data_IF_623377737188
#
_entry.id   IF_623377737188
#
_cell.length_a   1.000
_cell.length_b   1.000
_cell.length_c   1.000
_cell.angle_alpha   90.00
_cell.angle_beta   90.00
_cell.angle_gamma   90.00
#
_symmetry.space_group_name_H-M   'P 1'
#
loop_
_entity.id
_entity.type
_entity.pdbx_description
1 polymer ?
#
# COMPACT_ATOMS: atom_id res chain seq x y z
N UNK A 1 35.55 -32.20 9.66
CA UNK A 1 35.44 -30.96 8.80
C UNK A 1 34.16 -30.85 8.30
N UNK A 2 32.76 -30.00 8.98
CA UNK A 2 31.57 -29.96 8.39
C UNK A 2 31.84 -28.95 7.49
N UNK A 3 31.06 -29.17 5.81
CA UNK A 3 30.95 -28.17 5.07
C UNK A 3 30.42 -26.95 5.55
N UNK A 4 30.54 -26.05 5.06
CA UNK A 4 29.76 -24.83 5.58
C UNK A 4 28.54 -24.29 5.08
N UNK A 5 27.66 -23.99 5.90
CA UNK A 5 26.17 -23.68 5.23
C UNK A 5 26.01 -22.64 3.96
N UNK A 6 26.97 -22.47 3.20
CA UNK A 6 26.78 -21.67 1.69
C UNK A 6 26.27 -22.88 1.00
N UNK A 7 26.16 -24.51 1.26
CA UNK A 7 25.65 -25.01 0.59
C UNK A 7 24.08 -25.33 0.67
N UNK A 8 23.50 -25.12 1.44
CA UNK A 8 22.23 -24.95 1.63
C UNK A 8 21.65 -23.88 1.23
N UNK A 9 21.73 -22.58 1.34
CA UNK A 9 21.73 -21.54 1.05
C UNK A 9 21.62 -21.50 -0.90
N UNK A 10 22.55 -21.99 -1.54
CA UNK A 10 22.71 -21.93 -2.57
C UNK A 10 21.63 -22.81 -2.99
N UNK A 11 21.21 -24.12 -2.65
CA UNK A 11 20.14 -25.12 -3.23
C UNK A 11 19.38 -24.24 -2.57
N UNK A 12 18.86 -23.36 -1.36
CA UNK A 12 16.99 -23.02 -1.43
C UNK A 12 17.28 -22.23 -2.26
N UNK A 13 17.95 -21.16 -3.07
CA UNK A 13 17.78 -19.85 -3.11
C UNK A 13 18.16 -19.66 -4.94
N UNK A 14 19.25 -20.66 -5.31
CA UNK A 14 19.23 -21.16 -6.85
C UNK A 14 19.39 -22.75 -7.28
N UNK A 15 17.89 -23.29 -6.86
CA UNK A 15 17.90 -24.59 -7.56
C UNK A 15 18.89 -25.07 -8.82
N UNK A 16 18.00 -24.14 -9.73
CA UNK A 16 18.76 -24.07 -10.97
C UNK A 16 20.36 -24.28 -11.50
N UNK A 17 21.29 -24.25 -10.20
CA UNK A 17 22.38 -24.33 -10.35
C UNK A 17 22.94 -26.12 -9.83
N UNK A 18 22.20 -26.74 -9.34
CA UNK A 18 22.19 -27.94 -8.85
C UNK A 18 21.05 -29.14 -9.64
N UNK A 19 20.34 -28.89 -10.58
CA UNK A 19 19.34 -29.70 -11.14
C UNK A 19 19.68 -30.30 -12.54
N UNK A 20 19.13 -31.33 -12.84
CA UNK A 20 19.43 -31.72 -14.09
C UNK A 20 19.30 -30.98 -15.08
N UNK A 21 19.55 -30.26 -16.57
CA UNK A 21 19.00 -29.74 -17.27
C UNK A 21 17.68 -30.15 -17.92
N UNK A 22 16.69 -29.78 -18.35
CA UNK A 22 15.06 -30.03 -18.84
C UNK A 22 15.39 -30.20 -20.42
N UNK A 23 14.90 -31.01 -21.16
CA UNK A 23 15.00 -31.15 -22.57
C UNK A 23 14.34 -29.70 -22.66
N UNK A 24 14.78 -28.91 -23.90
CA UNK A 24 14.39 -27.33 -24.23
C UNK A 24 12.88 -27.12 -24.61
N UNK A 25 12.59 -28.04 -25.02
CA UNK A 25 10.96 -28.13 -25.41
C UNK A 25 10.37 -28.08 -24.45
N UNK A 26 10.57 -29.04 -23.82
CA UNK A 26 9.72 -29.23 -22.86
C UNK A 26 9.50 -27.97 -21.70
N UNK A 27 10.48 -27.56 -21.54
CA UNK A 27 10.97 -26.27 -20.56
C UNK A 27 9.91 -24.91 -21.02
N UNK A 28 10.35 -24.79 -22.01
CA UNK A 28 9.60 -24.03 -23.21
C UNK A 28 7.55 -23.90 -23.27
N UNK A 29 7.39 -25.49 -23.16
CA UNK A 29 6.04 -25.84 -22.86
C UNK A 29 5.50 -25.59 -21.38
N UNK A 30 5.80 -25.51 -20.21
CA UNK A 30 5.77 -25.63 -18.81
C UNK A 30 6.18 -23.66 -18.54
N UNK A 31 6.86 -23.52 -19.29
CA UNK A 31 7.09 -22.07 -18.98
C UNK A 31 5.92 -21.26 -19.71
N UNK A 32 5.53 -21.69 -20.63
CA UNK A 32 4.34 -20.93 -21.33
C UNK A 32 2.81 -21.32 -20.83
N UNK A 33 2.71 -22.48 -20.19
CA UNK A 33 1.86 -23.05 -19.34
C UNK A 33 1.31 -22.12 -18.19
N UNK A 34 3.20 -21.79 -17.52
CA UNK A 34 2.86 -21.51 -16.10
C UNK A 34 3.00 -19.68 -16.64
N UNK A 35 2.92 -19.05 -17.79
CA UNK A 35 2.85 -17.52 -17.71
C UNK A 35 1.41 -17.39 -17.99
N UNK A 36 0.91 -18.26 -19.05
CA UNK A 36 -0.78 -18.15 -18.81
C UNK A 36 -2.05 -18.35 -17.63
N UNK A 37 -0.82 -19.02 -16.76
CA UNK A 37 -1.56 -19.33 -15.01
C UNK A 37 -1.50 -18.26 -14.34
N UNK A 38 -0.05 -17.50 -14.45
CA UNK A 38 0.03 -16.27 -13.96
C UNK A 38 -0.73 -15.31 -14.04
N UNK A 39 -0.58 -15.06 -15.33
CA UNK A 39 -1.99 -13.62 -16.04
C UNK A 39 -3.26 -14.48 -15.42
N UNK A 40 -3.76 -15.64 -15.24
CA UNK A 40 -5.23 -15.32 -15.38
C UNK A 40 -5.33 -14.99 -13.80
N UNK A 41 -4.16 -15.68 -12.32
CA UNK A 41 -4.30 -15.55 -11.16
C UNK A 41 -4.20 -13.81 -10.77
N UNK A 42 -3.60 -13.25 -11.51
CA UNK A 42 -3.32 -12.02 -11.92
C UNK A 42 -4.77 -11.19 -11.36
N UNK A 43 -5.07 -11.54 -13.16
CA UNK A 43 -6.50 -11.00 -13.08
C UNK A 43 -7.79 -11.05 -12.08
N UNK A 44 -8.06 -12.63 -11.83
CA UNK A 44 -9.16 -13.02 -10.74
C UNK A 44 -8.40 -12.21 -9.47
N UNK A 45 -7.17 -12.31 -8.75
CA UNK A 45 -6.81 -11.17 -7.04
C UNK A 45 -7.23 -10.15 -8.03
N UNK A 46 -7.39 -9.68 -8.81
CA UNK A 46 -7.88 -8.26 -8.35
C UNK A 46 -8.87 -7.85 -8.82
N UNK A 47 -9.79 -8.64 -9.53
CA UNK A 47 -11.19 -8.30 -9.79
C UNK A 47 -11.51 -8.79 -8.27
N UNK A 48 -11.45 -9.93 -7.79
CA UNK A 48 -11.50 -9.86 -6.30
C UNK A 48 -11.14 -8.65 -5.01
N UNK A 49 -10.05 -8.25 -5.43
CA UNK A 49 -9.79 -7.51 -4.16
C UNK A 49 -10.41 -6.23 -4.43
N UNK A 50 -10.23 -5.72 -6.02
CA UNK A 50 -11.66 -4.41 -6.11
C UNK A 50 -13.31 -4.89 -6.17
N UNK A 51 -13.54 -5.60 -6.02
CA UNK A 51 -15.17 -5.93 -5.55
C UNK A 51 -15.39 -6.03 -3.99
N UNK A 52 -14.40 -6.38 -3.47
CA UNK A 52 -14.39 -6.15 -1.82
C UNK A 52 -14.38 -5.19 -1.07
N UNK A 53 -13.01 -4.42 -1.87
CA UNK A 53 -12.82 -3.49 -1.15
C UNK A 53 -13.40 -1.67 -1.99
N UNK A 54 -14.26 -1.74 -2.93
CA UNK A 54 -15.40 -0.84 -3.96
C UNK A 54 -15.58 0.31 -2.80
N UNK A 55 -15.68 0.37 -2.06
CA UNK A 55 -16.72 1.55 -0.98
C UNK A 55 -15.31 1.88 -0.57
N UNK A 56 -14.42 1.19 0.21
CA UNK A 56 -13.23 1.92 0.98
C UNK A 56 -12.95 2.21 -0.22
N UNK A 57 -11.97 2.00 -1.47
CA UNK A 57 -11.50 2.99 -2.10
C UNK A 57 -12.00 4.00 -2.19
N UNK A 58 -13.36 4.10 -2.77
CA UNK A 58 -13.69 5.09 -3.01
C UNK A 58 -14.11 6.12 -1.86
N UNK A 59 -14.22 5.61 -0.78
CA UNK A 59 -14.00 6.88 0.40
C UNK A 59 -12.82 7.39 0.65
N UNK A 60 -11.38 6.26 0.53
CA UNK A 60 -10.17 6.78 0.40
C UNK A 60 -10.36 8.06 -0.08
N UNK A 61 -10.41 7.60 -1.92
CA UNK A 61 -9.64 8.59 -2.67
C UNK A 61 -10.65 9.83 -2.73
N UNK A 62 -11.71 10.00 -2.39
CA UNK A 62 -12.53 11.20 -2.12
C UNK A 62 -11.97 12.00 -0.36
N UNK A 63 -11.61 11.26 0.60
CA UNK A 63 -10.89 11.80 1.65
C UNK A 63 -9.66 12.49 1.07
N UNK A 64 -9.12 11.60 0.53
CA UNK A 64 -7.76 12.39 -0.29
C UNK A 64 -8.04 13.59 -1.32
N UNK A 65 -9.15 13.19 -2.14
CA UNK A 65 -9.38 14.76 -2.87
C UNK A 65 -9.60 15.99 -1.99
N UNK A 66 -10.26 15.40 -0.84
CA UNK A 66 -10.71 16.80 0.07
C UNK A 66 -9.66 17.26 0.45
N UNK A 67 -8.64 16.76 1.15
CA UNK A 67 -7.45 16.83 1.55
C UNK A 67 -6.57 17.84 0.35
N UNK A 68 -6.71 17.68 -0.96
CA UNK A 68 -5.73 18.21 -1.76
C UNK A 68 -6.62 19.63 -2.13
N UNK A 69 -8.32 19.37 -2.16
CA UNK A 69 -8.97 20.78 -2.11
C UNK A 69 -8.85 21.58 -0.94
N UNK A 70 -8.46 21.33 0.06
CA UNK A 70 -8.06 22.19 1.45
C UNK A 70 -6.74 22.76 1.44
N UNK A 71 -6.09 22.12 0.09
CA UNK A 71 -4.52 22.65 0.10
C UNK A 71 -3.55 21.50 0.62
N UNK A 72 -4.39 20.81 1.11
CA UNK A 72 -3.24 19.56 1.92
C UNK A 72 -2.25 19.06 0.90
N UNK A 73 -1.27 18.20 1.55
CA UNK A 73 -0.47 17.21 0.66
C UNK A 73 -0.75 15.47 1.12
N UNK A 74 -0.22 14.57 0.65
CA UNK A 74 0.23 13.68 -0.03
C UNK A 74 1.28 13.13 0.72
N UNK A 75 2.18 12.17 1.98
CA UNK A 75 3.34 12.00 1.84
C UNK A 75 2.94 10.59 1.84
N UNK A 76 4.28 9.88 1.30
CA UNK A 76 3.71 8.47 0.63
C UNK A 76 5.32 7.79 1.15
N UNK A 77 4.78 6.49 1.94
CA UNK A 77 6.22 5.17 1.94
C UNK A 77 6.04 3.92 2.08
N UNK A 78 6.91 3.46 1.91
CA UNK A 78 6.85 2.09 1.52
C UNK A 78 8.51 1.58 1.61
N UNK A 79 8.77 0.27 1.74
CA UNK A 79 10.03 -0.34 1.55
C UNK A 79 10.35 -1.52 0.47
N UNK A 80 11.50 -1.44 0.10
CA UNK A 80 11.95 -2.23 -1.38
C UNK A 80 10.88 -1.96 -2.49
N UNK A 81 10.28 -2.98 -3.32
CA UNK A 81 9.20 -3.00 -4.22
C UNK A 81 7.85 -1.66 -3.88
N UNK A 82 7.69 -1.66 -2.44
CA UNK A 82 6.72 -0.81 -2.09
C UNK A 82 7.26 0.27 -2.16
N UNK A 83 8.67 1.04 -1.69
CA UNK A 83 9.34 1.84 -1.74
C UNK A 83 9.37 2.95 -3.26
N UNK A 84 9.73 2.10 -4.26
CA UNK A 84 9.28 2.15 -5.51
C UNK A 84 7.98 2.52 -5.96
N UNK A 85 7.11 1.85 -5.29
CA UNK A 85 5.61 2.26 -5.75
C UNK A 85 5.03 3.47 -5.28
N UNK A 86 5.75 4.16 -4.31
CA UNK A 86 5.36 5.17 -3.24
C UNK A 86 6.10 6.52 -4.30
N UNK A 87 7.55 5.93 -4.84
CA UNK A 87 7.83 7.25 -5.73
C UNK A 87 7.01 7.31 -7.00
N UNK A 88 6.70 6.35 -7.34
CA UNK A 88 5.46 6.18 -8.47
C UNK A 88 4.06 6.91 -8.10
N UNK A 89 3.37 6.94 -6.93
CA UNK A 89 2.55 7.08 -6.58
C UNK A 89 2.78 8.77 -6.28
N UNK A 90 3.61 9.22 -6.03
CA UNK A 90 4.37 10.81 -5.71
C UNK A 90 4.40 11.34 -6.87
N UNK A 91 5.09 10.73 -8.31
CA UNK A 91 5.35 11.43 -9.47
C UNK A 91 3.82 11.11 -10.33
N UNK A 92 2.96 10.26 -10.04
CA UNK A 92 1.43 10.48 -10.91
C UNK A 92 1.02 11.57 -10.11
N UNK A 93 0.76 11.97 -8.70
CA UNK A 93 0.39 13.14 -8.37
C UNK A 93 1.35 14.76 -8.86
N UNK A 94 2.22 14.28 -8.90
CA UNK A 94 2.60 15.69 -9.23
C UNK A 94 2.76 16.14 -10.67
N UNK A 95 3.16 14.72 -11.27
CA UNK A 95 3.05 15.38 -12.95
C UNK A 95 1.92 14.32 -13.64
N UNK A 96 0.58 14.64 -13.68
CA UNK A 96 -0.57 14.19 -14.53
C UNK A 96 -0.05 14.38 -16.26
N UNK A 97 0.13 13.36 -16.55
CA UNK A 97 0.30 12.87 -17.93
C UNK A 97 -0.92 13.69 -18.67
N UNK A 98 -1.78 12.92 -17.93
CA UNK A 98 -3.48 13.24 -18.77
C UNK A 98 -3.76 15.10 -18.99
N UNK A 99 -4.09 15.32 -19.64
CA UNK A 99 -4.33 17.09 -20.35
C UNK A 99 -5.44 17.78 -18.90
N UNK A 100 -5.47 18.83 -18.60
CA UNK A 100 -6.51 19.46 -17.78
C UNK A 100 -6.35 18.81 -16.30
N UNK A 101 -5.77 18.05 -15.82
CA UNK A 101 -5.13 17.98 -14.53
C UNK A 101 -4.36 18.39 -13.82
N UNK A 102 -4.69 18.71 -12.59
CA UNK A 102 -3.62 19.75 -11.98
C UNK A 102 -2.57 18.87 -11.20
N UNK A 103 -1.89 19.44 -10.99
CA UNK A 103 -0.48 18.54 -9.97
C UNK A 103 -0.96 19.40 -8.90
N UNK A 104 -0.89 17.96 -8.01
CA UNK A 104 -1.26 17.59 -6.36
C UNK A 104 0.31 17.55 -5.86
N UNK A 105 0.00 18.22 -4.63
CA UNK A 105 1.15 18.01 -3.73
C UNK A 105 1.70 16.87 -3.52
N UNK A 106 2.51 15.93 -3.65
CA UNK A 106 3.06 14.52 -3.43
C UNK A 106 4.61 14.17 -2.81
N UNK A 107 4.72 13.81 -1.95
CA UNK A 107 6.37 13.35 -1.43
C UNK A 107 5.98 11.98 -1.06
N UNK A 108 7.17 11.13 -1.85
CA UNK A 108 7.91 10.21 -1.47
C UNK A 108 8.88 10.31 -0.21
N UNK A 109 8.67 9.91 0.69
CA UNK A 109 9.69 9.77 2.18
C UNK A 109 10.66 8.61 2.07
N UNK A 110 10.82 7.71 1.16
CA UNK A 110 11.61 6.80 0.62
C UNK A 110 12.65 7.46 -0.26
N UNK A 111 12.58 8.44 -0.98
CA UNK A 111 13.48 9.53 -2.19
C UNK A 111 14.80 9.87 -1.42
N UNK A 112 14.85 10.07 -0.24
CA UNK A 112 16.43 11.11 -0.07
C UNK A 112 17.10 9.76 1.11
N UNK A 113 17.96 9.45 0.22
CA UNK A 113 18.58 8.43 0.48
C UNK A 113 19.37 9.03 1.87
N UNK A 114 20.09 9.72 2.09
CA UNK A 114 20.80 10.84 3.03
C UNK A 114 20.19 10.86 4.36
N UNK A 115 18.53 11.02 3.99
CA UNK A 115 17.73 11.44 5.40
C UNK A 115 17.67 9.65 5.52
N UNK A 116 17.13 9.06 4.61
CA UNK A 116 16.77 7.90 5.53
C UNK A 116 18.31 6.72 5.99
N UNK A 117 19.18 7.23 5.58
CA UNK A 117 20.69 6.22 5.96
C UNK A 117 20.74 6.56 7.26
N UNK A 118 20.85 8.32 7.71
CA UNK A 118 21.14 8.82 8.75
C UNK A 118 20.26 8.49 9.89
N UNK A 119 19.00 8.90 9.73
CA UNK A 119 17.92 7.97 10.23
C UNK A 119 18.14 6.51 11.11
N UNK A 120 18.50 5.92 10.39
CA UNK A 120 18.57 4.47 10.38
C UNK A 120 19.70 4.16 11.48
N UNK A 121 20.54 4.71 11.20
CA UNK A 121 22.26 5.01 11.20
C UNK A 121 21.91 5.16 13.16
N UNK A 122 21.48 6.40 13.23
CA UNK A 122 21.50 7.80 14.17
C UNK A 122 20.32 7.14 15.62
N UNK A 123 18.96 6.65 14.66
CA UNK A 123 18.14 6.50 15.74
C UNK A 123 17.69 5.28 15.39
N UNK A 124 17.25 4.30 14.44
CA UNK A 124 17.04 3.01 14.23
C UNK A 124 16.40 2.59 12.58
N UNK A 125 15.91 2.13 12.13
CA UNK A 125 15.46 1.80 10.84
C UNK A 125 13.93 1.82 10.95
N UNK A 126 13.34 1.72 11.95
CA UNK A 126 12.19 1.73 12.80
C UNK A 126 11.57 3.17 12.28
N UNK A 127 12.24 4.53 12.65
CA UNK A 127 12.02 5.77 12.89
C UNK A 127 12.43 6.74 11.22
N UNK A 128 12.74 5.60 10.20
CA UNK A 128 13.41 6.41 8.93
C UNK A 128 12.08 7.27 8.26
N UNK A 129 10.79 7.09 8.56
CA UNK A 129 9.55 7.85 7.98
C UNK A 129 9.00 9.10 8.90
N UNK A 130 9.70 8.61 10.50
CA UNK A 130 8.53 9.12 11.38
C UNK A 130 9.38 10.47 11.57
N UNK A 131 10.16 10.46 11.71
CA UNK A 131 11.32 12.15 11.21
C UNK A 131 11.33 13.31 10.23
N UNK A 132 10.46 12.35 8.70
CA UNK A 132 10.58 13.31 7.98
C UNK A 132 8.43 13.58 8.32
N UNK A 133 7.98 12.70 8.71
CA UNK A 133 6.47 12.93 8.68
C UNK A 133 6.48 14.31 9.73
N UNK A 134 6.99 14.40 11.03
CA UNK A 134 7.32 15.47 12.03
C UNK A 134 7.49 16.58 11.57
N UNK A 135 8.51 16.77 10.72
CA UNK A 135 9.06 17.43 9.50
C UNK A 135 8.35 18.18 8.84
N UNK A 136 7.76 17.40 8.21
CA UNK A 136 7.11 18.14 6.74
C UNK A 136 5.24 17.67 7.19
N UNK A 137 4.95 17.26 7.70
CA UNK A 137 3.49 16.73 7.87
C UNK A 137 2.80 17.88 8.88
N UNK A 138 1.44 18.23 8.18
CA UNK A 138 0.62 19.31 9.15
C UNK A 138 -0.63 18.54 8.90
N UNK A 139 -1.32 18.59 10.21
CA UNK A 139 -2.83 18.99 10.16
C UNK A 139 -4.00 18.79 9.24
N UNK A 140 -4.16 17.44 8.89
CA UNK A 140 -5.33 17.01 7.64
C UNK A 140 -4.21 16.97 6.24
N UNK A 141 -3.03 16.76 6.29
CA UNK A 141 -2.14 15.66 5.48
C UNK A 141 -2.71 14.37 5.27
N UNK A 142 -2.37 13.71 4.00
CA UNK A 142 -2.50 12.17 4.17
C UNK A 142 -1.39 11.57 4.24
N UNK A 143 -1.23 10.30 5.05
CA UNK A 143 -0.16 9.58 5.17
C UNK A 143 -0.56 8.39 4.23
N UNK A 144 -0.22 7.96 2.86
CA UNK A 144 -0.05 6.37 2.69
C UNK A 144 1.42 5.50 2.85
N UNK A 145 0.57 4.20 3.25
CA UNK A 145 1.82 3.29 3.81
C UNK A 145 1.68 2.04 2.46
N UNK A 146 2.94 2.00 2.31
CA UNK A 146 2.47 0.69 0.98
C UNK A 146 3.53 -0.58 2.11
N UNK A 147 2.45 -1.68 2.25
CA UNK A 147 3.36 -2.91 2.90
C UNK A 147 2.92 -4.35 1.69
N UNK A 148 3.32 -5.14 1.51
CA UNK A 148 2.86 -6.16 1.03
C UNK A 148 2.68 -7.13 2.05
N UNK A 149 3.21 -7.34 3.31
CA UNK A 149 3.10 -7.60 4.24
C UNK A 149 2.30 -7.03 5.15
N UNK A 150 1.47 -5.99 4.89
CA UNK A 150 1.13 -5.19 6.16
C UNK A 150 1.75 -5.67 8.02
N UNK A 151 3.43 -5.94 8.27
CA UNK A 151 4.01 -6.18 9.12
C UNK A 151 5.21 -4.98 9.53
N UNK A 152 5.52 -4.14 8.52
CA UNK A 152 6.53 -3.05 8.70
C UNK A 152 6.47 -2.40 9.46
N UNK A 153 7.16 -2.99 10.64
CA UNK A 153 7.17 -1.59 11.67
C UNK A 153 7.46 -0.57 11.90
N UNK A 154 8.19 -0.19 10.50
CA UNK A 154 8.33 1.61 10.58
C UNK A 154 7.69 2.16 9.93
N UNK A 155 6.76 1.38 9.10
CA UNK A 155 5.28 2.12 8.61
C UNK A 155 4.47 2.03 9.91
N UNK A 156 4.36 1.18 10.91
CA UNK A 156 3.44 1.04 12.07
C UNK A 156 3.78 2.83 13.00
N UNK A 157 4.99 2.28 12.95
CA UNK A 157 5.69 4.08 13.60
C UNK A 157 5.41 5.24 12.68
N UNK A 158 5.19 5.34 11.38
CA UNK A 158 4.59 6.21 10.72
C UNK A 158 3.49 6.44 10.89
N UNK A 159 2.35 5.80 10.73
CA UNK A 159 1.17 5.78 11.42
C UNK A 159 0.61 6.08 13.03
N UNK A 160 1.29 5.53 13.53
CA UNK A 160 0.77 6.38 15.33
C UNK A 160 1.35 7.87 14.83
N UNK A 161 2.90 8.32 14.17
CA UNK A 161 2.98 9.29 13.99
C UNK A 161 2.25 10.51 13.59
N UNK A 162 1.53 10.13 12.24
CA UNK A 162 0.36 10.73 11.65
C UNK A 162 -0.84 10.73 12.29
N UNK A 163 -1.07 9.60 12.61
CA UNK A 163 -2.28 9.67 13.73
C UNK A 163 -2.33 10.65 14.92
N UNK A 164 -1.12 10.99 15.66
CA UNK A 164 -0.80 11.92 16.48
C UNK A 164 -0.98 13.33 16.21
N UNK A 165 -0.81 13.49 14.77
CA UNK A 165 -0.57 14.61 14.15
C UNK A 165 -1.61 14.73 13.45
N UNK A 166 -2.66 14.05 13.39
CA UNK A 166 -3.97 14.44 13.00
C UNK A 166 -4.41 14.09 11.47
N UNK A 167 -2.84 13.76 10.87
CA UNK A 167 -3.26 13.00 8.84
C UNK A 167 -3.72 12.37 9.35
N UNK A 168 -4.58 12.17 7.66
CA UNK A 168 -5.80 10.60 7.49
C UNK A 168 -4.53 9.59 6.67
N UNK A 169 -4.95 8.81 7.37
CA UNK A 169 -3.99 7.55 7.12
C UNK A 169 -4.51 6.71 6.31
N UNK A 170 -3.72 5.87 5.58
CA UNK A 170 -4.42 5.06 4.19
C UNK A 170 -3.01 3.84 4.08
N UNK A 171 -3.51 2.82 4.26
CA UNK A 171 -2.16 1.55 4.16
C UNK A 171 -3.19 0.33 3.06
N UNK A 172 -1.76 0.17 2.33
CA UNK A 172 -1.64 -0.94 0.99
C UNK A 172 -1.12 -1.82 1.74
N UNK A 173 -2.04 -2.94 1.96
CA UNK A 173 -1.40 -4.35 2.51
C UNK A 173 -1.64 -5.48 1.28
N UNK A 174 -1.23 -6.82 1.88
CA UNK A 174 -1.39 -7.79 1.13
C UNK A 174 -1.30 -9.07 2.52
N UNK A 175 -1.98 -10.30 1.55
CA UNK A 175 -2.18 -11.60 2.14
C UNK A 175 -3.43 -10.72 3.29
N UNK A 176 -3.44 -11.10 4.67
CA UNK A 176 -4.41 -10.83 5.33
C UNK A 176 -4.22 -9.60 6.36
N UNK A 177 -3.23 -8.50 5.92
CA UNK A 177 -3.23 -7.70 6.19
C UNK A 177 -1.99 -7.01 6.90
N UNK A 178 -2.06 -8.41 8.30
CA UNK A 178 -1.09 -8.51 9.12
C UNK A 178 -1.50 -7.54 10.23
N UNK A 179 -0.35 -6.52 10.58
CA UNK A 179 -0.70 -5.70 11.31
C UNK A 179 -1.21 -4.03 11.53
N UNK A 180 -1.33 -3.79 10.00
CA UNK A 180 -1.92 -2.62 9.23
C UNK A 180 -3.44 -2.82 9.17
N UNK A 181 -3.77 -4.25 8.90
CA UNK A 181 -5.17 -4.83 9.24
C UNK A 181 -5.57 -4.90 10.61
N UNK A 182 -4.82 -5.45 11.46
CA UNK A 182 -5.60 -5.09 12.67
C UNK A 182 -5.75 -3.80 13.37
N UNK A 183 -5.11 -3.13 13.37
CA UNK A 183 -4.80 -1.48 13.73
C UNK A 183 -6.32 -0.27 12.71
N UNK A 184 -6.24 -0.97 12.15
CA UNK A 184 -8.06 -0.57 11.14
C UNK A 184 -8.62 0.15 11.98
N UNK A 185 -8.93 1.51 11.85
CA UNK A 185 -9.60 2.03 12.32
C UNK A 185 -9.06 2.52 13.94
N UNK A 186 -8.18 2.17 14.25
CA UNK A 186 -7.54 2.99 15.72
C UNK A 186 -5.77 3.91 14.94
N UNK A 187 -5.03 2.86 14.28
CA UNK A 187 -4.21 3.64 13.67
C UNK A 187 -4.18 4.11 11.88
N UNK A 188 -5.02 3.10 11.49
CA UNK A 188 -5.37 3.68 10.08
C UNK A 188 -6.61 3.84 9.71
N UNK A 189 -6.82 4.71 9.32
CA UNK A 189 -8.21 5.37 8.57
C UNK A 189 -9.09 3.88 7.74
N UNK A 190 -8.35 3.57 6.79
CA UNK A 190 -8.34 3.15 5.62
C UNK A 190 -7.39 1.84 5.38
N UNK A 191 -7.27 0.70 5.60
CA UNK A 191 -6.61 -0.43 5.51
C UNK A 191 -6.97 -1.28 4.08
N UNK A 192 -6.32 -1.36 3.01
CA UNK A 192 -7.12 -1.70 1.76
C UNK A 192 -5.67 -2.99 1.56
N UNK A 193 -6.64 -4.66 1.76
CA UNK A 193 -5.80 -5.45 2.01
C UNK A 193 -5.80 -6.50 0.58
N UNK A 194 -5.01 -6.73 -0.53
CA UNK A 194 -4.85 -7.61 -1.76
C UNK A 194 -4.95 -9.11 -0.81
N UNK A 195 -6.21 -9.89 -1.25
CA UNK A 195 -6.72 -11.39 -0.53
C UNK A 195 -5.95 -12.45 -1.34
N UNK A 196 -4.31 -12.35 -1.30
CA UNK A 196 -3.00 -13.80 -1.74
C UNK A 196 -1.93 -13.06 -1.06
N UNK A 197 -0.87 -14.45 -0.53
CA UNK A 197 -0.03 -14.46 0.04
C UNK A 197 1.04 -14.38 -1.69
N UNK A 198 1.16 -14.37 -2.31
CA UNK A 198 1.98 -13.56 -3.41
C UNK A 198 2.66 -12.55 -3.37
N UNK A 199 3.40 -12.27 -3.30
CA UNK A 199 4.31 -10.94 -3.23
C UNK A 199 4.06 -9.66 -4.59
N UNK A 200 4.24 -10.85 -5.79
CA UNK A 200 3.86 -10.22 -7.53
C UNK A 200 2.39 -9.79 -7.39
N UNK A 201 1.65 -11.10 -7.26
CA UNK A 201 -0.01 -10.40 -7.26
C UNK A 201 -0.35 -8.88 -5.94
N UNK A 202 0.22 -8.92 -5.22
CA UNK A 202 -0.17 -7.80 -4.13
C UNK A 202 0.80 -6.85 -5.17
N UNK A 203 1.79 -6.30 -5.24
CA UNK A 203 2.19 -5.61 -5.79
C UNK A 203 1.35 -4.81 -7.48
N UNK A 204 1.21 -6.12 -7.89
CA UNK A 204 0.45 -5.54 -9.15
C UNK A 204 -1.20 -5.40 -8.91
N UNK A 205 -1.59 -5.32 -7.93
CA UNK A 205 -3.02 -5.22 -7.51
C UNK A 205 -2.33 -3.58 -6.85
N UNK A 206 -1.73 -3.13 -5.90
CA UNK A 206 -1.03 -1.79 -5.33
C UNK A 206 -1.00 -1.00 -6.63
N UNK A 207 -0.49 -1.22 -7.76
CA UNK A 207 0.10 -0.77 -8.89
C UNK A 207 -1.53 -0.43 -9.57
N UNK A 208 -2.33 -1.04 -9.98
CA UNK A 208 -3.89 -1.23 -10.20
C UNK A 208 -4.62 0.23 -9.50
N UNK A 209 -4.43 0.04 -7.83
CA UNK A 209 -4.95 0.75 -7.22
C UNK A 209 -4.67 1.78 -7.24
N UNK A 210 -2.87 2.15 -7.19
CA UNK A 210 -3.08 3.81 -7.21
C UNK A 210 -3.38 4.89 -8.55
N UNK A 211 -3.30 3.85 -9.37
CA UNK A 211 -3.91 4.70 -10.99
C UNK A 211 -4.88 4.90 -10.91
N UNK A 212 -5.92 3.68 -10.19
CA UNK A 212 -7.78 4.15 -10.06
C UNK A 212 -7.99 5.26 -8.98
N UNK A 213 -6.96 4.96 -8.06
CA UNK A 213 -7.30 5.95 -6.69
C UNK A 213 -6.82 7.78 -7.61
N UNK A 214 -5.99 7.66 -8.04
CA UNK A 214 -5.42 9.04 -9.29
C UNK A 214 -6.46 9.85 -9.71
N UNK A 215 -7.05 8.56 -10.68
CA UNK A 215 -8.27 8.73 -11.44
C UNK A 215 -9.29 9.58 -10.74
N UNK A 216 -9.65 8.90 -9.51
CA UNK A 216 -10.93 9.09 -8.82
C UNK A 216 -10.68 10.34 -8.25
N UNK A 217 -9.75 10.74 -7.69
CA UNK A 217 -9.15 11.79 -6.75
C UNK A 217 -9.38 13.19 -8.01
N UNK A 218 -8.33 12.82 -9.18
CA UNK A 218 -9.11 14.45 -9.81
C UNK A 218 -10.29 14.19 -10.62
N UNK A 219 -11.25 13.28 -10.93
CA UNK A 219 -12.52 13.45 -10.67
C UNK A 219 -13.96 13.57 -9.33
N UNK A 220 -13.10 13.53 -8.78
CA UNK A 220 -14.04 14.20 -7.48
C UNK A 220 -13.14 15.60 -7.21
N UNK A 221 -12.05 16.08 -7.56
CA UNK A 221 -12.31 17.38 -7.40
C UNK A 221 -12.77 18.24 -8.70
N UNK A 222 -13.15 17.60 -9.62
CA UNK A 222 -13.56 18.36 -10.68
C UNK A 222 -14.81 18.76 -10.48
N UNK A 223 -15.67 18.19 -9.01
CA UNK A 223 -16.88 17.79 -8.76
C UNK A 223 -17.46 18.74 -7.24
N UNK A 224 -17.08 20.13 -7.27
CA UNK A 224 -17.26 21.39 -5.83
C UNK A 224 -17.67 20.44 -5.25
N UNK A 225 -19.18 20.49 -5.53
CA UNK A 225 -20.51 19.78 -4.38
C UNK A 225 -19.39 18.60 -3.48
N UNK A 226 -19.04 18.03 -3.88
CA UNK A 226 -18.37 16.40 -3.03
C UNK A 226 -17.27 17.03 -2.70
N UNK A 227 -16.31 17.93 -2.69
CA UNK A 227 -14.90 18.16 -1.58
C UNK A 227 -15.40 19.35 -0.87
N UNK A 228 -16.82 20.12 -1.45
CA UNK A 228 -16.91 21.01 0.00
C UNK A 228 -17.93 20.84 0.54
N UNK A 229 -18.79 20.16 0.36
CA UNK A 229 -19.59 19.25 1.32
C UNK A 229 -19.84 17.99 2.13
N UNK A 230 -19.28 18.82 3.61
CA UNK A 230 -18.88 17.09 4.59
C UNK A 230 -20.17 16.45 5.02
N UNK A 231 -21.49 16.98 4.66
CA UNK A 231 -22.75 16.09 4.69
C UNK A 231 -23.31 14.79 3.60
N UNK A 232 -22.85 14.78 2.38
CA UNK A 232 -22.96 14.35 1.54
C UNK A 232 -22.72 13.24 0.84
N UNK A 233 -21.94 12.54 1.83
CA UNK A 233 -22.02 10.81 1.40
C UNK A 233 -22.51 9.94 2.64
N UNK A 234 -24.05 10.14 2.38
CA UNK A 234 -24.60 8.69 3.28
C UNK A 234 -24.57 7.69 3.41
N UNK A 235 -23.57 6.94 4.37
CA UNK A 235 -23.83 5.49 3.99
C UNK A 235 -22.35 4.67 3.69
N UNK A 236 -21.19 5.43 3.89
CA UNK A 236 -19.60 4.89 3.67
C UNK A 236 -19.32 4.68 4.66
N UNK A 237 -19.25 5.82 5.66
CA UNK A 237 -18.79 5.74 7.08
C UNK A 237 -19.08 4.97 7.97
N UNK A 238 -20.41 4.36 7.62
CA UNK A 238 -20.68 3.24 8.56
C UNK A 238 -20.70 1.83 8.04
N UNK A 239 -19.94 1.31 7.32
CA UNK A 239 -19.85 0.03 6.65
C UNK A 239 -18.52 -0.12 6.99
N UNK A 240 -17.22 0.52 7.30
CA UNK A 240 -15.50 0.59 7.50
C UNK A 240 -15.36 -0.08 8.74
N UNK A 241 -16.39 -0.07 9.74
CA UNK A 241 -16.23 -0.49 11.11
C UNK A 241 -16.32 -2.06 11.14
N UNK A 242 -14.90 -2.71 11.49
CA UNK A 242 -15.08 -4.33 11.36
C UNK A 242 -16.04 -5.13 12.16
N UNK A 243 -16.41 -6.73 12.11
CA UNK A 243 -16.91 -7.44 12.68
C UNK A 243 -17.41 -7.30 13.75
N UNK A 244 -18.78 -6.65 14.34
CA UNK A 244 -18.78 -7.01 15.91
C UNK A 244 -18.67 -8.35 16.43
N UNK A 245 -18.25 -7.90 17.24
CA UNK A 245 -17.88 -9.75 18.32
C UNK A 245 -19.17 -9.38 18.89
N UNK A 246 -20.22 -10.20 18.49
CA UNK A 246 -21.51 -10.80 18.85
C UNK A 246 -21.02 -11.98 19.43
N UNK A 247 -21.18 -12.44 20.98
CA UNK A 247 -21.78 -13.83 21.41
C UNK A 247 -21.06 -14.57 21.80
N UNK A 248 -20.08 -14.88 22.71
CA UNK A 248 -19.99 -15.91 23.67
C UNK A 248 -20.05 -15.62 25.39
N UNK A 249 -21.35 -16.02 25.52
CA UNK A 249 -21.75 -16.41 27.14
C UNK A 249 -21.45 -17.42 27.31
N UNK A 250 -20.66 -18.04 28.28
CA UNK A 250 -20.94 -19.27 28.87
C UNK A 250 -22.42 -19.55 29.08
N UNK A 251 -23.25 -21.00 28.83
CA UNK A 251 -23.70 -21.86 29.51
C UNK A 251 -23.34 -22.53 30.64
N UNK A 252 -23.76 -22.08 31.49
CA UNK A 252 -23.83 -22.91 33.31
C UNK A 252 -23.75 -24.18 33.31
#
# INVERSE_FOLDING_TARGET
MTKPAIDDFSRSFYPFLHDEQKQPKELVDELTFSLLEKVRESVEVKTRFFETNKEAIIAASLDLAKAFHRGRKLLVCGNGGSATDAQHVAVEFMHPITVGRKALPAICLANDMAMVTAVANDVGFNDVFTRQIIALGSEGDVLLGISTSGNSENLMHAFATARRMKLITIGFAGDDGGKMASMSGQLLDYCLTVPTSSIHRIQESHVALYHIMWDMVHTFLQSKSLVEDESQVPGLKSQVSGPSSQDSQPQT
#
